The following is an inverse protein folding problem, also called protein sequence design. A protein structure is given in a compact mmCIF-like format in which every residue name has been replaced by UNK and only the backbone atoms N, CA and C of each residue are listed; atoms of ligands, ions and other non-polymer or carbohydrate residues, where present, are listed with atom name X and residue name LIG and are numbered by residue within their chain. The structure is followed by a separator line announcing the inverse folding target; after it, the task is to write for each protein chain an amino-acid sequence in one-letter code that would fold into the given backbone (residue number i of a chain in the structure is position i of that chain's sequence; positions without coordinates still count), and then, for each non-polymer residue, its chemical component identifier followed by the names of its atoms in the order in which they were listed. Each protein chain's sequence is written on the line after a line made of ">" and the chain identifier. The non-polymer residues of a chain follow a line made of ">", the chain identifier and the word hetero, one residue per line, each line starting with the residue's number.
data_IF_805762539072
#
_entry.id   IF_805762539072
#
_cell.length_a   1.000
_cell.length_b   1.000
_cell.length_c   1.000
_cell.angle_alpha   90.00
_cell.angle_beta   90.00
_cell.angle_gamma   90.00
#
_symmetry.space_group_name_H-M   'P 1'
#
loop_
_entity.id
_entity.type
_entity.pdbx_description
1 polymer ?
#
# COMPACT_ATOMS: atom_id res chain seq x y z
N UNK A 1 -1.56 -28.80 -24.17
CA UNK A 1 -3.08 -29.11 -24.40
C UNK A 1 -2.32 -30.68 -25.53
N UNK A 2 -1.80 -30.39 -27.20
CA UNK A 2 -2.44 -31.75 -27.61
C UNK A 2 -1.12 -32.62 -27.08
N UNK A 3 -0.80 -32.85 -26.22
CA UNK A 3 -0.10 -33.87 -25.45
C UNK A 3 -0.61 -34.30 -24.32
N UNK A 4 -1.22 -33.35 -23.70
CA UNK A 4 -2.63 -34.16 -22.61
C UNK A 4 -3.97 -35.10 -23.34
N UNK A 5 -4.36 -34.39 -24.45
CA UNK A 5 -5.52 -34.82 -25.25
C UNK A 5 -4.68 -36.06 -25.88
N UNK A 6 -3.48 -36.50 -25.94
CA UNK A 6 -2.95 -37.49 -26.49
C UNK A 6 -2.56 -38.96 -24.94
N UNK A 7 -2.60 -37.93 -24.35
CA UNK A 7 -2.07 -39.10 -22.94
C UNK A 7 -3.62 -39.55 -22.36
N UNK A 8 -4.48 -38.48 -22.16
CA UNK A 8 -6.38 -38.50 -21.84
C UNK A 8 -6.86 -39.97 -22.64
N UNK A 9 -6.35 -40.09 -24.33
CA UNK A 9 -7.11 -40.36 -24.94
C UNK A 9 -5.55 -41.73 -25.49
N UNK A 10 -5.03 -42.46 -24.73
CA UNK A 10 -3.79 -43.16 -24.75
C UNK A 10 -4.53 -44.82 -25.06
N UNK A 11 -5.98 -44.97 -24.24
CA UNK A 11 -6.40 -46.42 -24.45
C UNK A 11 -6.95 -46.66 -25.35
N UNK A 12 -7.77 -45.20 -25.85
CA UNK A 12 -9.02 -45.44 -27.01
C UNK A 12 -7.65 -45.80 -28.48
N UNK A 13 -7.10 -44.71 -28.67
CA UNK A 13 -5.52 -45.28 -29.79
C UNK A 13 -5.00 -46.42 -29.28
N UNK A 14 -4.77 -46.81 -28.47
CA UNK A 14 -3.82 -48.29 -28.18
C UNK A 14 -5.18 -49.08 -28.58
N UNK A 15 -6.37 -48.88 -28.26
CA UNK A 15 -7.25 -50.66 -28.96
C UNK A 15 -7.65 -49.95 -30.14
N UNK A 16 -7.49 -49.02 -30.66
CA UNK A 16 -7.40 -48.61 -32.18
C UNK A 16 -6.52 -49.47 -32.98
N UNK A 17 -5.41 -48.86 -32.42
CA UNK A 17 -4.00 -49.63 -33.26
C UNK A 17 -4.04 -51.42 -32.94
N UNK A 18 -4.52 -51.86 -31.80
CA UNK A 18 -4.45 -53.25 -31.69
C UNK A 18 -5.05 -53.60 -32.64
N UNK A 19 -6.59 -53.15 -33.19
CA UNK A 19 -7.44 -53.79 -33.71
C UNK A 19 -6.96 -53.66 -35.42
N UNK A 20 -6.27 -52.91 -35.90
CA UNK A 20 -5.97 -52.96 -37.47
C UNK A 20 -4.37 -53.75 -37.48
N UNK A 21 -3.96 -54.31 -36.19
CA UNK A 21 -2.90 -54.86 -36.07
C UNK A 21 -3.22 -56.58 -36.49
N UNK A 22 -4.58 -56.74 -35.72
CA UNK A 22 -5.17 -58.02 -35.87
C UNK A 22 -5.39 -58.22 -37.18
N UNK A 23 -6.37 -57.27 -37.79
CA UNK A 23 -6.71 -57.59 -38.95
C UNK A 23 -5.80 -57.72 -40.10
N UNK A 24 -4.08 -57.05 -39.87
CA UNK A 24 -3.15 -57.21 -40.53
C UNK A 24 -2.48 -58.42 -40.56
N UNK A 25 -2.66 -59.26 -39.15
CA UNK A 25 -1.98 -60.34 -38.90
C UNK A 25 -3.07 -61.40 -39.61
N UNK A 26 -4.17 -61.71 -39.46
CA UNK A 26 -5.18 -62.55 -40.06
C UNK A 26 -5.49 -62.08 -41.79
N UNK A 27 -4.76 -61.37 -42.06
CA UNK A 27 -4.35 -61.24 -43.86
C UNK A 27 -3.05 -61.61 -44.05
N UNK A 28 -2.49 -62.06 -43.11
CA UNK A 28 -1.34 -62.77 -43.19
C UNK A 28 -0.73 -64.00 -43.13
N UNK A 29 -1.89 -64.56 -42.41
CA UNK A 29 -1.89 -65.65 -41.72
C UNK A 29 -2.41 -66.81 -43.07
N UNK A 30 -4.00 -65.84 -43.68
CA UNK A 30 -4.67 -66.60 -44.28
C UNK A 30 -4.38 -66.23 -46.05
N UNK A 31 -4.14 -67.07 -46.42
CA UNK A 31 -3.13 -67.22 -47.87
C UNK A 31 -4.86 -66.84 -48.86
N UNK A 32 -5.91 -67.07 -48.62
CA UNK A 32 -6.98 -66.97 -49.22
C UNK A 32 -7.16 -65.43 -49.39
N UNK A 33 -7.07 -64.55 -48.10
CA UNK A 33 -7.09 -63.37 -48.04
C UNK A 33 -5.91 -62.18 -48.45
N UNK A 34 -6.29 -61.51 -49.75
CA UNK A 34 -5.28 -60.68 -50.37
C UNK A 34 -5.21 -59.39 -49.96
N UNK A 35 -3.87 -59.37 -49.02
CA UNK A 35 -2.71 -59.18 -47.83
C UNK A 35 -2.83 -57.42 -48.22
N UNK A 36 -2.67 -57.34 -49.80
CA UNK A 36 -2.83 -55.48 -50.33
C UNK A 36 -4.27 -55.04 -50.35
N UNK A 37 -5.17 -55.93 -49.95
CA UNK A 37 -6.27 -54.96 -50.27
C UNK A 37 -6.97 -55.02 -48.47
N UNK A 38 -6.29 -55.66 -48.01
CA UNK A 38 -6.28 -55.26 -46.10
C UNK A 38 -5.54 -53.81 -45.98
N UNK A 39 -4.21 -54.16 -46.35
CA UNK A 39 -3.09 -52.94 -46.37
C UNK A 39 -3.87 -52.02 -47.09
N UNK A 40 -4.60 -51.60 -47.96
CA UNK A 40 -5.40 -50.69 -48.38
C UNK A 40 -6.37 -49.60 -47.68
N UNK A 41 -7.51 -50.60 -47.29
CA UNK A 41 -8.12 -50.70 -46.19
C UNK A 41 -7.77 -50.40 -44.93
N UNK A 42 -6.88 -50.75 -43.97
CA UNK A 42 -5.88 -50.17 -42.79
C UNK A 42 -5.64 -48.88 -43.10
N UNK A 43 -4.83 -48.50 -44.41
CA UNK A 43 -4.71 -47.11 -44.73
C UNK A 43 -5.20 -46.22 -44.24
N UNK A 44 -7.05 -46.57 -45.17
CA UNK A 44 -7.88 -45.74 -45.19
C UNK A 44 -8.77 -45.48 -44.16
N UNK A 45 -8.74 -46.55 -42.89
CA UNK A 45 -9.30 -46.75 -41.78
C UNK A 45 -8.55 -45.59 -40.59
N UNK A 46 -6.95 -45.79 -40.93
CA UNK A 46 -6.17 -44.46 -40.19
C UNK A 46 -6.08 -43.21 -40.43
N UNK A 47 -6.57 -43.01 -41.74
CA UNK A 47 -6.41 -42.08 -42.64
C UNK A 47 -8.37 -40.79 -41.52
N UNK A 48 -9.16 -42.24 -41.92
CA UNK A 48 -10.17 -41.36 -41.18
C UNK A 48 -9.96 -41.01 -39.59
N UNK A 49 -9.67 -42.15 -39.14
CA UNK A 49 -9.07 -41.80 -37.56
C UNK A 49 -8.62 -40.58 -37.09
N UNK A 50 -7.52 -40.61 -38.05
CA UNK A 50 -6.56 -39.16 -38.03
C UNK A 50 -7.21 -37.67 -38.34
N UNK A 51 -8.44 -37.92 -39.17
CA UNK A 51 -9.11 -36.31 -39.34
C UNK A 51 -10.53 -36.53 -37.97
N UNK A 52 -10.71 -37.56 -37.52
CA UNK A 52 -11.77 -37.89 -36.24
C UNK A 52 -11.07 -37.08 -34.93
N UNK A 53 -9.17 -37.44 -35.24
CA UNK A 53 -9.12 -37.03 -33.84
C UNK A 53 -8.27 -35.87 -33.55
N UNK A 54 -8.09 -35.14 -35.51
CA UNK A 54 -8.18 -33.52 -35.23
C UNK A 54 -9.27 -32.77 -35.14
N UNK A 55 -10.10 -33.03 -35.53
CA UNK A 55 -11.59 -32.85 -35.12
C UNK A 55 -11.98 -33.09 -33.82
N UNK A 56 -12.01 -33.81 -32.94
CA UNK A 56 -12.06 -34.36 -31.55
C UNK A 56 -11.27 -33.16 -30.68
N UNK A 57 -9.67 -33.30 -31.08
CA UNK A 57 -8.76 -31.86 -30.38
C UNK A 57 -9.31 -30.92 -30.09
N UNK A 58 -9.75 -30.09 -31.54
CA UNK A 58 -10.09 -29.01 -31.29
C UNK A 58 -11.56 -28.77 -30.50
N UNK A 59 -12.27 -29.75 -30.65
CA UNK A 59 -13.85 -29.01 -29.83
C UNK A 59 -13.22 -29.88 -28.56
N UNK A 60 -12.52 -30.52 -28.06
CA UNK A 60 -12.85 -30.95 -26.78
C UNK A 60 -11.51 -29.93 -25.60
N UNK A 61 -10.43 -29.30 -26.68
CA UNK A 61 -9.69 -28.98 -26.12
C UNK A 61 -9.93 -27.37 -26.39
N UNK A 62 -10.89 -26.82 -26.56
CA UNK A 62 -11.32 -25.34 -26.87
C UNK A 62 -11.24 -24.76 -25.65
N UNK A 63 -12.87 -24.99 -24.70
CA UNK A 63 -13.06 -24.84 -23.60
C UNK A 63 -11.31 -24.80 -22.41
N UNK A 64 -10.96 -26.18 -22.24
CA UNK A 64 -9.46 -26.34 -21.54
C UNK A 64 -8.76 -24.89 -22.04
N UNK A 65 -8.59 -24.42 -23.16
CA UNK A 65 -7.70 -23.05 -23.48
C UNK A 65 -7.88 -22.18 -23.12
N UNK A 66 -9.50 -21.71 -23.32
CA UNK A 66 -10.13 -20.71 -22.70
C UNK A 66 -10.24 -21.14 -20.92
N UNK A 67 -10.16 -21.85 -20.12
CA UNK A 67 -9.65 -21.78 -18.97
C UNK A 67 -8.41 -21.24 -18.53
N UNK A 68 -7.78 -21.47 -19.26
CA UNK A 68 -6.19 -21.33 -19.06
C UNK A 68 -5.60 -19.59 -18.96
N UNK A 69 -6.77 -19.54 -20.16
CA UNK A 69 -6.94 -18.15 -20.39
C UNK A 69 -7.20 -17.34 -19.37
N UNK A 70 -8.02 -17.45 -19.16
CA UNK A 70 -9.30 -16.75 -18.01
C UNK A 70 -8.44 -17.04 -16.70
N UNK A 71 -7.50 -17.85 -16.02
CA UNK A 71 -6.87 -17.93 -15.26
C UNK A 71 -5.74 -16.93 -15.45
N UNK A 72 -5.64 -16.84 -16.24
CA UNK A 72 -3.83 -15.66 -16.10
C UNK A 72 -4.82 -14.22 -16.41
N UNK A 73 -6.08 -14.09 -16.60
CA UNK A 73 -6.55 -12.42 -16.72
C UNK A 73 -7.99 -12.61 -16.01
N UNK A 74 -8.38 -13.16 -15.20
CA UNK A 74 -9.05 -13.49 -14.13
C UNK A 74 -10.52 -13.02 -15.04
N UNK A 75 -10.78 -12.86 -16.25
CA UNK A 75 -12.09 -12.03 -16.98
C UNK A 75 -13.09 -13.13 -17.29
N UNK A 76 -14.19 -13.36 -16.55
CA UNK A 76 -15.11 -14.26 -16.91
C UNK A 76 -15.44 -14.20 -18.74
N UNK A 77 -15.27 -13.09 -19.35
CA UNK A 77 -15.78 -12.96 -21.14
C UNK A 77 -15.04 -13.72 -21.80
N UNK A 78 -13.93 -14.05 -21.51
CA UNK A 78 -13.52 -15.17 -22.10
C UNK A 78 -13.58 -16.55 -22.16
N UNK A 79 -14.76 -17.24 -20.97
CA UNK A 79 -14.49 -18.70 -21.13
C UNK A 79 -16.20 -18.72 -21.90
N UNK A 80 -15.68 -19.99 -22.89
CA UNK A 80 -16.28 -20.44 -23.70
C UNK A 80 -17.26 -21.46 -23.09
N UNK A 81 -18.83 -21.41 -23.68
CA UNK A 81 -20.20 -22.09 -22.72
C UNK A 81 -19.29 -23.76 -22.88
N UNK A 82 -20.19 -24.40 -21.97
CA UNK A 82 -19.54 -26.28 -21.83
C UNK A 82 -20.33 -26.87 -23.06
N UNK A 83 -19.70 -27.30 -23.69
CA UNK A 83 -19.83 -28.59 -24.67
C UNK A 83 -20.38 -29.88 -24.40
N UNK A 84 -19.88 -29.94 -23.02
CA UNK A 84 -19.89 -31.47 -22.16
C UNK A 84 -20.56 -31.90 -20.67
N UNK A 85 -20.69 -32.56 -20.30
CA UNK A 85 -21.43 -32.79 -18.70
C UNK A 85 -20.29 -32.50 -17.97
N UNK A 86 -19.26 -32.68 -18.30
CA UNK A 86 -17.87 -32.25 -17.71
C UNK A 86 -17.80 -30.91 -17.43
N UNK A 87 -17.44 -30.44 -18.73
CA UNK A 87 -17.23 -29.35 -18.65
C UNK A 87 -18.24 -28.22 -17.72
N UNK A 88 -19.62 -28.54 -17.91
CA UNK A 88 -20.57 -27.91 -17.10
C UNK A 88 -20.29 -28.18 -15.55
N UNK A 89 -19.66 -29.37 -15.10
CA UNK A 89 -19.68 -29.22 -13.66
C UNK A 89 -18.50 -28.17 -13.00
N UNK A 90 -17.32 -28.33 -14.18
CA UNK A 90 -15.93 -27.57 -13.79
C UNK A 90 -16.31 -26.36 -13.84
N UNK A 91 -17.58 -25.72 -14.61
CA UNK A 91 -17.70 -24.37 -15.01
C UNK A 91 -18.52 -24.09 -13.67
N UNK A 92 -19.26 -25.04 -13.17
CA UNK A 92 -20.38 -24.66 -11.57
C UNK A 92 -19.56 -24.39 -10.35
N UNK A 93 -18.40 -25.47 -10.55
CA UNK A 93 -17.31 -25.24 -9.29
C UNK A 93 -16.34 -24.31 -9.42
N UNK A 94 -16.14 -23.95 -10.59
CA UNK A 94 -15.02 -22.42 -10.54
C UNK A 94 -16.03 -21.21 -10.77
N UNK A 95 -16.92 -21.24 -10.64
CA UNK A 95 -18.38 -19.90 -10.60
C UNK A 95 -18.80 -19.99 -9.12
N UNK A 96 -18.79 -20.86 -8.48
CA UNK A 96 -19.32 -21.19 -7.55
C UNK A 96 -17.86 -20.68 -6.49
N UNK A 97 -16.81 -21.16 -6.35
CA UNK A 97 -15.50 -20.61 -6.07
C UNK A 97 -15.28 -19.32 -6.11
N UNK A 98 -15.20 -19.04 -7.39
CA UNK A 98 -15.12 -17.30 -7.57
C UNK A 98 -16.49 -15.86 -6.79
N UNK A 99 -17.62 -16.79 -6.49
CA UNK A 99 -18.42 -16.05 -6.19
C UNK A 99 -18.49 -16.40 -4.80
N UNK A 100 -17.79 -17.14 -3.70
CA UNK A 100 -16.93 -17.36 -2.55
C UNK A 100 -16.04 -16.36 -2.56
N UNK A 101 -15.37 -16.50 -3.15
CA UNK A 101 -14.23 -15.39 -3.39
C UNK A 101 -14.56 -14.46 -2.73
N UNK A 102 -15.49 -13.65 -4.09
CA UNK A 102 -16.06 -12.54 -4.37
C UNK A 102 -16.95 -12.00 -2.81
N UNK A 103 -17.49 -12.91 -2.36
CA UNK A 103 -18.57 -13.04 -1.27
C UNK A 103 -17.51 -12.46 0.20
N UNK A 104 -16.49 -13.33 0.21
CA UNK A 104 -15.72 -12.98 1.43
C UNK A 104 -14.83 -11.80 1.33
N UNK A 105 -14.18 -11.58 -0.03
CA UNK A 105 -13.52 -10.23 -0.47
C UNK A 105 -14.57 -8.79 0.12
N UNK A 106 -15.61 -8.83 -0.34
CA UNK A 106 -16.73 -7.83 0.14
C UNK A 106 -17.18 -7.75 1.71
N UNK A 107 -17.33 -8.93 2.48
CA UNK A 107 -17.42 -9.24 3.76
C UNK A 107 -15.52 -8.52 4.25
N UNK A 108 -14.75 -9.09 4.06
CA UNK A 108 -13.38 -8.79 4.84
C UNK A 108 -13.30 -6.53 4.24
N UNK A 109 -13.49 -6.53 3.14
CA UNK A 109 -13.73 -4.91 2.71
C UNK A 109 -14.61 -4.80 3.66
N UNK A 110 -16.09 -4.56 3.89
CA UNK A 110 -17.19 -4.28 4.67
C UNK A 110 -16.72 -4.12 6.07
N UNK A 111 -15.21 -5.10 6.67
CA UNK A 111 -15.27 -5.33 8.14
C UNK A 111 -14.70 -4.18 8.29
N UNK A 112 -13.57 -4.23 7.73
CA UNK A 112 -12.13 -3.22 7.32
C UNK A 112 -12.88 -1.71 7.53
N UNK A 113 -13.74 -1.44 6.31
CA UNK A 113 -14.23 -0.21 6.45
C UNK A 113 -14.82 0.12 8.10
N UNK A 114 -15.67 -1.01 8.84
CA UNK A 114 -16.47 -0.93 9.82
C UNK A 114 -15.65 -1.00 11.27
N UNK A 115 -14.28 -1.19 11.22
CA UNK A 115 -13.17 -1.16 12.35
C UNK A 115 -12.60 0.03 12.21
N UNK A 116 -12.81 0.88 11.02
CA UNK A 116 -12.10 2.29 10.52
C UNK A 116 -12.96 3.52 11.64
N UNK A 117 -14.45 3.60 11.05
CA UNK A 117 -15.38 3.74 11.40
C UNK A 117 -15.18 3.87 12.99
N UNK A 118 -15.00 2.83 13.53
CA UNK A 118 -15.30 2.45 14.97
C UNK A 118 -13.96 3.45 15.67
N UNK A 119 -12.88 2.87 14.85
CA UNK A 119 -11.94 3.92 15.35
C UNK A 119 -11.89 5.08 15.12
N UNK A 120 -12.48 5.77 14.17
CA UNK A 120 -12.90 7.24 14.25
C UNK A 120 -13.90 8.07 14.98
N UNK A 121 -15.21 7.14 15.49
CA UNK A 121 -16.14 7.15 16.41
C UNK A 121 -15.51 7.29 17.99
N UNK A 122 -14.06 6.40 18.45
CA UNK A 122 -13.57 6.31 19.70
C UNK A 122 -12.59 7.16 19.62
N UNK A 123 -11.85 7.83 18.60
CA UNK A 123 -10.93 8.96 18.78
C UNK A 123 -11.55 9.80 19.11
N UNK A 124 -12.71 10.16 18.32
CA UNK A 124 -13.73 11.22 18.77
C UNK A 124 -14.35 11.51 20.06
N UNK A 125 -15.13 10.53 20.63
CA UNK A 125 -15.11 10.30 21.91
C UNK A 125 -14.02 10.35 23.16
N UNK A 126 -12.73 9.64 22.94
CA UNK A 126 -11.60 10.63 23.40
C UNK A 126 -10.88 11.89 23.49
N UNK A 127 -11.24 12.71 22.45
CA UNK A 127 -10.97 13.93 22.13
C UNK A 127 -11.37 14.54 23.22
N UNK A 128 -13.08 14.31 24.03
CA UNK A 128 -13.82 15.06 24.34
C UNK A 128 -13.11 15.55 25.95
N UNK A 129 -13.23 13.81 26.98
CA UNK A 129 -12.73 14.39 28.03
C UNK A 129 -11.16 14.51 27.85
N UNK A 130 -10.21 14.52 26.94
CA UNK A 130 -9.24 15.09 26.82
C UNK A 130 -9.07 16.93 26.78
N UNK A 131 -9.97 17.14 26.16
CA UNK A 131 -10.14 18.56 25.87
C UNK A 131 -10.92 18.98 27.25
N UNK A 132 -11.72 18.47 28.11
CA UNK A 132 -12.33 19.08 29.50
C UNK A 132 -10.60 19.00 30.52
N UNK A 133 -9.82 17.75 30.13
CA UNK A 133 -9.00 17.86 31.05
C UNK A 133 -7.85 19.00 31.13
N UNK A 134 -7.94 19.59 29.34
CA UNK A 134 -6.62 20.40 29.19
C UNK A 134 -7.83 21.84 29.80
N UNK A 135 -8.36 22.31 29.55
CA UNK A 135 -9.48 23.44 30.08
C UNK A 135 -9.65 23.12 31.89
N UNK A 136 -9.27 22.02 32.30
CA UNK A 136 -9.20 21.74 33.93
C UNK A 136 -7.92 21.78 34.33
N UNK A 137 -6.66 21.83 33.69
CA UNK A 137 -4.99 21.56 33.93
C UNK A 137 -4.77 23.52 33.50
N UNK A 138 -5.54 23.84 32.86
CA UNK A 138 -5.36 25.51 32.36
C UNK A 138 -5.93 26.18 33.59
N UNK A 139 -7.11 25.85 34.51
CA UNK A 139 -7.17 26.64 35.42
C UNK A 139 -6.70 26.68 36.65
N UNK A 140 -5.52 25.68 36.80
CA UNK A 140 -4.55 25.64 38.19
C UNK A 140 -4.14 26.42 37.99
N UNK A 141 -3.71 27.43 39.49
CA UNK A 141 -3.17 28.67 39.59
C UNK A 141 -2.00 27.67 39.75
N UNK A 142 -1.33 26.60 40.47
CA UNK A 142 0.02 26.57 40.95
C UNK A 142 1.27 25.95 39.70
N UNK A 143 1.82 26.34 39.13
CA UNK A 143 2.18 26.61 37.82
C UNK A 143 3.16 25.21 37.93
N UNK A 144 4.07 24.79 39.18
CA UNK A 144 4.45 23.56 39.48
C UNK A 144 3.84 21.90 38.89
N UNK A 145 2.86 22.32 39.30
CA UNK A 145 1.81 21.11 39.15
C UNK A 145 1.43 21.32 38.07
N UNK A 146 0.88 22.31 37.10
CA UNK A 146 0.61 22.57 35.83
C UNK A 146 1.20 21.61 34.57
N UNK A 147 2.63 22.42 34.57
CA UNK A 147 3.45 22.21 33.92
C UNK A 147 3.63 20.59 33.30
N UNK A 148 3.84 19.71 34.26
CA UNK A 148 4.42 18.02 33.68
C UNK A 148 2.72 17.54 33.73
N UNK A 149 1.27 18.20 34.05
CA UNK A 149 0.17 18.15 33.34
C UNK A 149 -0.30 17.65 32.16
N UNK A 150 0.33 18.95 31.65
CA UNK A 150 0.04 19.59 30.53
C UNK A 150 1.43 18.82 29.46
N UNK A 151 2.22 18.66 30.00
CA UNK A 151 3.48 17.96 29.18
C UNK A 151 2.53 16.63 29.10
N UNK A 152 1.99 15.72 30.00
CA UNK A 152 1.67 14.12 29.52
C UNK A 152 0.41 13.87 28.86
N UNK A 153 -0.55 15.43 29.10
CA UNK A 153 -1.77 15.97 28.65
C UNK A 153 -1.04 16.19 27.12
N UNK A 154 -0.37 16.60 26.36
CA UNK A 154 0.23 17.09 24.50
C UNK A 154 0.57 15.59 24.46
N UNK A 155 0.81 14.86 25.13
CA UNK A 155 1.67 13.34 25.02
C UNK A 155 0.69 12.56 24.11
N UNK A 156 -0.29 12.63 25.03
CA UNK A 156 -1.37 11.88 25.01
C UNK A 156 -2.10 12.34 23.78
N UNK A 157 -2.31 13.82 23.95
CA UNK A 157 -3.28 14.71 22.41
C UNK A 157 -2.25 14.44 21.35
N UNK A 158 -0.70 14.22 21.20
CA UNK A 158 0.20 13.95 19.81
C UNK A 158 -0.32 12.13 19.63
N UNK A 159 -0.18 11.35 20.34
CA UNK A 159 -0.80 9.82 19.97
C UNK A 159 -2.05 9.87 19.63
N UNK A 160 -2.76 10.66 19.90
CA UNK A 160 -4.26 10.56 19.14
C UNK A 160 -3.90 11.10 18.09
N UNK A 161 -3.53 12.05 18.12
CA UNK A 161 -3.24 12.70 16.37
C UNK A 161 -2.66 11.68 15.34
N UNK A 162 -1.80 11.42 15.67
CA UNK A 162 -0.97 10.24 14.94
C UNK A 162 -1.41 9.42 14.80
N UNK A 163 -2.62 8.75 15.58
CA UNK A 163 -3.24 6.89 15.12
C UNK A 163 -4.04 7.14 14.48
N UNK A 164 -5.15 8.82 14.10
CA UNK A 164 -6.30 9.35 13.34
C UNK A 164 -5.29 9.70 12.17
N UNK A 165 -4.59 10.05 11.82
CA UNK A 165 -3.46 10.73 10.28
C UNK A 165 -3.10 9.06 10.18
N UNK A 166 -2.47 8.16 10.63
CA UNK A 166 -2.26 7.02 10.62
C UNK A 166 -3.45 6.26 9.16
N UNK A 167 -4.89 6.23 10.30
CA UNK A 167 -5.65 5.81 9.68
C UNK A 167 -6.41 6.38 8.51
N UNK A 168 -6.40 7.40 8.33
CA UNK A 168 -6.81 8.75 7.37
C UNK A 168 -5.83 8.35 6.08
N UNK A 169 -4.86 7.96 6.28
CA UNK A 169 -3.77 8.21 5.63
C UNK A 169 -3.73 6.88 4.09
N UNK A 170 -4.63 6.11 4.36
CA UNK A 170 -4.86 4.88 3.61
C UNK A 170 -5.69 5.64 2.35
N UNK A 171 -6.70 7.18 2.81
CA UNK A 171 -7.67 7.40 1.45
C UNK A 171 -7.07 8.82 1.32
N UNK A 172 -6.05 9.39 1.35
CA UNK A 172 -5.84 10.61 1.38
C UNK A 172 -5.98 10.96 0.41
N UNK A 173 -5.97 10.41 -0.56
CA UNK A 173 -6.19 11.24 -2.18
C UNK A 173 -7.65 11.72 -2.22
N UNK A 174 -8.53 11.05 -1.48
CA UNK A 174 -9.73 11.33 -1.52
C UNK A 174 -10.09 12.76 -0.94
N UNK A 175 -9.22 13.15 0.31
CA UNK A 175 -9.49 14.57 1.21
C UNK A 175 -8.70 15.49 1.14
N UNK A 176 -7.71 15.49 0.31
CA UNK A 176 -6.82 16.24 -0.38
C UNK A 176 -7.06 17.84 -0.50
N UNK A 177 -7.59 18.68 -0.37
CA UNK A 177 -7.82 19.94 -0.76
C UNK A 177 -7.01 21.41 -0.78
N UNK A 178 -6.22 21.33 -1.70
CA UNK A 178 -4.87 22.40 -1.89
C UNK A 178 -5.40 23.22 -1.97
N UNK A 179 -4.97 24.15 -1.78
CA UNK A 179 -5.48 25.77 -1.18
C UNK A 179 -3.49 26.41 -1.33
N UNK A 180 -3.57 27.74 -1.10
CA UNK A 180 -2.71 28.59 -1.27
C UNK A 180 -2.37 28.79 0.58
N UNK A 181 -1.41 28.48 1.56
CA UNK A 181 -0.79 28.63 2.73
C UNK A 181 -0.07 29.48 3.07
N UNK A 182 -0.23 29.85 3.63
CA UNK A 182 0.69 31.38 4.13
C UNK A 182 1.62 30.21 5.19
N UNK A 183 2.78 29.69 5.35
CA UNK A 183 3.38 29.13 6.10
C UNK A 183 3.97 29.56 7.26
N UNK A 184 3.88 30.93 7.78
CA UNK A 184 4.38 31.65 8.61
C UNK A 184 3.34 31.13 9.83
N UNK A 185 1.72 31.48 9.34
CA UNK A 185 0.54 31.51 10.46
C UNK A 185 0.57 29.57 10.45
N UNK A 186 0.98 29.11 9.73
CA UNK A 186 0.63 27.48 10.15
C UNK A 186 2.11 27.28 11.00
N UNK A 187 3.51 27.26 11.01
CA UNK A 187 4.42 27.30 11.64
C UNK A 187 4.40 27.24 13.32
N UNK A 188 4.03 29.27 12.99
CA UNK A 188 3.53 29.62 14.50
C UNK A 188 2.64 28.59 15.30
N UNK A 189 1.25 28.62 14.85
CA UNK A 189 0.73 27.78 15.10
C UNK A 189 0.67 26.44 15.43
N UNK A 190 1.91 25.54 14.86
CA UNK A 190 2.35 24.40 15.57
C UNK A 190 3.56 24.23 16.45
N UNK A 191 4.03 25.44 16.34
CA UNK A 191 5.09 26.19 17.37
C UNK A 191 4.15 26.24 19.03
N UNK A 192 3.33 27.52 18.57
CA UNK A 192 2.11 26.99 20.10
C UNK A 192 1.70 26.28 20.53
N UNK A 193 1.18 24.88 19.63
CA UNK A 193 0.76 23.93 20.45
C UNK A 193 1.67 23.22 21.40
N UNK A 194 2.92 23.09 20.64
CA UNK A 194 4.32 22.47 21.36
C UNK A 194 4.52 23.35 22.61
N UNK A 195 4.17 24.23 23.16
CA UNK A 195 4.96 24.99 23.77
C UNK A 195 4.77 24.52 25.76
N UNK A 196 4.31 23.61 25.72
CA UNK A 196 4.29 23.12 27.12
C UNK A 196 5.67 22.18 27.20
N UNK A 197 6.07 21.51 26.19
CA UNK A 197 7.32 20.74 26.03
C UNK A 197 8.40 21.63 25.78
N UNK A 198 8.16 22.68 24.94
CA UNK A 198 8.91 23.95 24.85
C UNK A 198 9.74 24.31 26.41
N UNK A 199 8.52 24.91 26.91
CA UNK A 199 9.05 25.40 28.52
C UNK A 199 9.56 24.86 29.27
N UNK A 200 9.01 23.00 29.59
CA UNK A 200 9.61 21.74 30.21
C UNK A 200 11.21 21.65 29.60
N UNK A 201 11.63 21.64 28.46
CA UNK A 201 13.06 21.93 28.23
C UNK A 201 13.98 22.48 27.88
N UNK A 202 13.18 24.04 28.45
CA UNK A 202 13.95 25.23 28.06
C UNK A 202 14.04 25.48 26.17
N UNK A 203 13.70 24.96 25.50
CA UNK A 203 13.66 25.10 24.14
C UNK A 203 12.86 26.15 23.22
N UNK A 204 13.18 27.26 22.77
CA UNK A 204 13.43 28.25 21.97
C UNK A 204 12.86 27.78 20.11
N UNK A 205 12.90 28.80 19.89
CA UNK A 205 12.28 28.98 18.12
C UNK A 205 13.30 30.05 17.72
N UNK A 206 13.97 30.00 16.38
CA UNK A 206 14.48 30.69 15.77
C UNK A 206 14.03 30.58 14.13
N UNK A 207 12.52 32.12 14.21
CA UNK A 207 11.89 32.04 12.66
C UNK A 207 12.60 32.61 11.50
N UNK A 208 12.69 32.22 10.35
CA UNK A 208 13.06 33.12 9.22
C UNK A 208 12.69 32.70 7.93
N UNK A 209 11.12 32.94 7.60
CA UNK A 209 10.39 32.46 6.90
C UNK A 209 10.81 33.46 5.82
N UNK A 210 11.48 33.48 5.15
CA UNK A 210 11.58 34.44 3.91
C UNK A 210 10.36 34.37 2.40
N UNK A 211 10.31 32.97 2.17
CA UNK A 211 9.46 32.69 1.37
C UNK A 211 7.89 32.89 2.15
N UNK A 212 6.55 33.24 1.65
CA UNK A 212 5.77 33.13 2.93
C UNK A 212 4.48 32.00 2.18
N UNK A 213 4.29 31.57 1.19
CA UNK A 213 3.80 31.05 0.41
C UNK A 213 3.84 29.69 -0.24
N UNK A 214 2.90 28.23 -0.19
CA UNK A 214 2.78 27.44 -0.74
C UNK A 214 1.62 26.83 -1.02
N UNK A 215 1.53 25.98 -2.20
CA UNK A 215 0.13 25.40 -2.89
C UNK A 215 0.27 23.85 -1.77
N UNK A 216 -0.43 22.96 -1.22
CA UNK A 216 -0.74 21.93 -0.46
C UNK A 216 -1.89 22.08 0.24
N UNK A 217 -2.59 21.11 0.77
CA UNK A 217 -3.50 20.42 2.07
C UNK A 217 -2.96 21.33 3.35
N UNK A 218 -3.55 21.87 4.34
CA UNK A 218 -3.45 22.57 4.62
C UNK A 218 -3.75 21.76 6.15
N UNK A 219 -4.05 20.83 6.31
CA UNK A 219 -4.47 19.62 7.33
C UNK A 219 -3.32 18.40 7.68
N UNK A 220 -2.67 18.28 6.17
CA UNK A 220 -1.53 17.59 6.06
C UNK A 220 -0.77 18.08 6.38
N UNK A 221 -0.05 19.31 5.63
CA UNK A 221 0.53 19.83 5.75
C UNK A 221 1.21 20.06 7.57
N UNK A 222 -0.13 20.68 8.15
CA UNK A 222 0.60 21.06 9.23
C UNK A 222 0.71 19.51 10.16
N UNK A 223 0.52 18.66 10.04
CA UNK A 223 0.78 17.06 10.34
C UNK A 223 2.09 17.06 10.11
N UNK A 224 2.33 17.58 8.48
CA UNK A 224 4.13 16.98 8.80
C UNK A 224 5.02 17.71 9.53
N UNK A 225 4.51 19.04 9.33
CA UNK A 225 5.13 20.13 10.29
C UNK A 225 5.25 19.91 11.81
N UNK A 226 3.94 19.18 12.61
CA UNK A 226 4.01 19.09 13.53
C UNK A 226 4.99 17.52 13.98
N UNK A 227 5.22 16.67 13.22
CA UNK A 227 5.47 15.88 13.54
C UNK A 227 7.47 15.72 13.52
N UNK A 228 7.56 16.88 12.28
CA UNK A 228 9.17 17.13 12.29
C UNK A 228 9.75 17.84 13.59
N UNK A 229 8.65 19.18 14.26
CA UNK A 229 8.70 20.08 15.10
C UNK A 229 8.66 18.92 16.77
N UNK A 230 8.10 18.19 16.37
CA UNK A 230 7.80 17.24 17.95
C UNK A 230 8.86 16.45 17.74
N UNK A 231 9.36 16.04 16.88
CA UNK A 231 10.76 14.75 16.79
C UNK A 231 11.80 16.07 17.57
N UNK A 232 11.92 17.43 16.77
CA UNK A 232 13.28 18.30 16.89
C UNK A 232 13.17 18.60 18.29
N UNK A 233 12.12 18.99 19.16
CA UNK A 233 11.70 19.12 20.46
C UNK A 233 12.28 17.96 21.25
N UNK A 234 11.69 16.83 20.86
CA UNK A 234 11.81 15.74 21.24
C UNK A 234 13.51 15.67 21.59
N UNK A 235 14.00 15.85 20.59
CA UNK A 235 15.68 15.25 20.47
C UNK A 235 16.69 16.19 21.31
N UNK A 236 16.19 17.57 21.12
CA UNK A 236 17.28 18.89 21.37
C UNK A 236 17.06 18.81 23.65
N UNK A 237 18.08 19.62 23.41
CA UNK A 237 18.39 19.45 25.11
C UNK A 237 18.45 21.44 25.01
N UNK A 238 17.93 21.76 25.57
CA UNK A 238 18.25 23.54 26.17
C UNK A 238 18.56 24.19 24.96
N UNK A 239 18.72 24.05 23.63
CA UNK A 239 18.95 24.39 22.33
C UNK A 239 18.09 24.90 21.38
N UNK A 240 17.94 25.82 21.02
CA UNK A 240 16.47 26.90 19.82
C UNK A 240 16.91 25.90 18.66
N UNK A 241 15.57 25.52 18.28
CA UNK A 241 15.36 25.39 16.74
C UNK A 241 15.14 26.06 15.84
N UNK A 242 15.63 25.47 14.81
CA UNK A 242 15.60 26.97 13.80
C UNK A 242 14.89 26.40 12.59
N UNK A 243 13.55 27.29 12.51
CA UNK A 243 12.83 26.86 11.56
C UNK A 243 13.04 27.95 10.06
N UNK A 244 13.94 27.54 8.70
CA UNK A 244 13.89 28.58 7.67
C UNK A 244 12.94 28.09 6.61
N UNK A 245 12.54 29.42 5.91
CA UNK A 245 12.23 28.91 4.32
C UNK A 245 12.93 29.99 3.24
N UNK A 246 12.90 29.22 2.33
CA UNK A 246 13.91 29.91 0.94
C UNK A 246 13.29 29.49 -0.25
N UNK A 247 13.97 30.25 -1.66
CA UNK A 247 13.73 29.94 -2.70
C UNK A 247 14.93 28.93 -2.93
N UNK A 248 14.55 27.99 -3.62
CA UNK A 248 16.07 27.82 -4.81
C UNK A 248 15.85 26.49 -5.53
N UNK A 249 16.03 27.04 -7.03
CA UNK A 249 15.28 26.77 -8.20
C UNK A 249 13.63 26.39 -8.39
N UNK A 250 13.34 27.86 -7.90
CA UNK A 250 11.98 27.75 -8.40
C UNK A 250 11.45 26.44 -7.47
N UNK A 251 11.71 26.43 -6.40
CA UNK A 251 11.07 25.53 -5.45
C UNK A 251 10.91 26.77 -3.88
N UNK A 252 10.39 25.80 -3.61
CA UNK A 252 10.09 26.64 -1.92
C UNK A 252 10.84 25.62 -1.09
N UNK A 253 11.64 25.74 -0.19
CA UNK A 253 12.31 25.22 0.77
C UNK A 253 12.24 24.97 2.35
N UNK A 254 11.91 24.34 3.30
CA UNK A 254 11.70 24.65 4.28
C UNK A 254 12.25 23.60 5.35
N UNK A 255 13.75 24.35 6.08
CA UNK A 255 14.39 23.33 6.82
C UNK A 255 13.76 23.58 8.49
N UNK A 256 13.65 22.78 9.07
CA UNK A 256 13.66 22.38 10.54
C UNK A 256 15.25 21.94 10.85
N UNK A 257 15.74 22.73 11.51
CA UNK A 257 17.17 22.25 12.21
C UNK A 257 17.03 22.29 13.80
N UNK A 258 17.45 21.21 14.19
CA UNK A 258 17.28 20.61 15.85
C UNK A 258 18.81 20.82 16.11
N UNK A 259 19.52 20.67 17.37
CA UNK A 259 20.57 20.63 18.16
C UNK A 259 20.87 19.54 18.94
N UNK A 260 20.17 18.58 18.58
CA UNK A 260 19.98 17.61 19.56
C UNK A 260 21.00 16.42 18.99
N UNK A 261 20.70 15.20 19.76
CA UNK A 261 21.91 13.63 19.82
C UNK A 261 22.33 13.74 18.60
N UNK A 262 21.83 14.13 16.99
CA UNK A 262 21.87 13.32 16.06
C UNK A 262 21.56 12.38 15.26
N UNK A 263 22.03 11.77 14.30
CA UNK A 263 21.49 10.01 14.24
C UNK A 263 22.32 9.85 13.22
N UNK A 264 22.88 8.09 13.56
CA UNK A 264 23.62 7.50 13.29
C UNK A 264 23.42 7.23 11.84
N UNK A 265 24.75 7.34 10.59
CA UNK A 265 24.79 7.51 9.41
C UNK A 265 24.32 6.19 8.97
N UNK A 266 24.38 5.05 10.05
CA UNK A 266 23.46 3.42 9.92
C UNK A 266 22.55 3.67 9.91
N UNK A 267 21.75 4.36 10.52
CA UNK A 267 20.10 5.01 11.01
C UNK A 267 19.84 5.37 9.70
N UNK A 268 20.20 6.75 9.22
CA UNK A 268 19.55 7.74 8.03
C UNK A 268 18.74 6.72 6.77
N UNK A 269 19.13 5.80 6.70
CA UNK A 269 18.59 5.14 5.36
C UNK A 269 16.95 4.57 6.15
N UNK A 270 16.98 4.36 7.40
CA UNK A 270 15.95 3.53 7.94
C UNK A 270 15.39 4.42 9.04
N UNK A 271 15.51 5.58 8.82
CA UNK A 271 14.60 6.45 10.19
C UNK A 271 13.24 7.01 9.59
N UNK A 272 12.83 6.45 8.02
CA UNK A 272 11.66 6.49 8.03
C UNK A 272 10.81 5.11 7.44
N UNK A 273 11.51 4.52 7.81
CA UNK A 273 10.93 2.60 8.26
C UNK A 273 9.77 2.67 9.11
N UNK A 274 8.46 2.36 8.96
CA UNK A 274 7.32 1.77 9.94
C UNK A 274 8.06 1.53 11.19
N UNK A 275 7.80 2.26 12.45
CA UNK A 275 7.87 1.55 13.46
C UNK A 275 9.41 1.31 14.00
N UNK A 276 10.20 2.07 13.52
CA UNK A 276 12.12 2.31 13.33
C UNK A 276 12.14 3.33 14.50
N UNK A 277 12.99 2.84 15.33
CA UNK A 277 13.44 3.48 16.47
C UNK A 277 14.79 3.40 16.62
N UNK A 278 15.97 4.20 16.84
CA UNK A 278 17.57 3.85 16.90
C UNK A 278 17.62 3.10 18.08
N UNK A 279 18.61 2.09 18.31
CA UNK A 279 19.17 1.51 19.15
C UNK A 279 19.81 2.08 20.19
N UNK A 280 20.27 3.02 19.90
CA UNK A 280 20.80 4.04 20.99
C UNK A 280 19.73 4.97 22.20
N UNK A 281 18.71 4.74 21.61
CA UNK A 281 17.59 5.18 22.23
C UNK A 281 16.16 4.27 22.82
N UNK A 282 16.69 3.41 22.79
CA UNK A 282 15.91 2.64 23.46
C UNK A 282 15.35 2.28 24.50
N UNK A 283 16.38 2.85 25.36
CA UNK A 283 16.27 3.31 26.73
C UNK A 283 15.07 4.22 26.94
N UNK A 284 14.62 5.03 26.29
CA UNK A 284 13.65 5.75 26.18
C UNK A 284 12.38 5.00 25.65
N UNK A 285 11.39 4.72 26.52
CA UNK A 285 10.10 3.86 26.19
C UNK A 285 9.35 4.89 25.21
N UNK A 286 9.23 6.09 24.64
CA UNK A 286 8.72 7.09 24.57
C UNK A 286 8.60 7.71 22.81
N UNK A 287 9.03 6.01 21.62
CA UNK A 287 9.08 6.41 20.86
C UNK A 287 8.47 5.37 20.17
N UNK A 288 7.02 5.28 19.37
CA UNK A 288 6.61 4.41 18.14
C UNK A 288 7.58 4.12 17.10
N UNK A 289 8.12 5.51 16.43
CA UNK A 289 8.75 5.04 15.03
C UNK A 289 7.58 5.29 14.53
N UNK A 290 6.62 5.91 14.64
CA UNK A 290 5.71 6.21 13.46
C UNK A 290 5.63 7.37 12.55
N UNK A 291 6.02 8.63 13.78
CA UNK A 291 6.10 9.96 13.47
C UNK A 291 7.00 10.14 12.30
N UNK A 292 8.17 10.44 11.80
CA UNK A 292 8.56 9.88 10.30
C UNK A 292 7.87 9.18 9.09
N UNK A 293 7.80 8.64 9.84
CA UNK A 293 7.41 7.26 8.74
C UNK A 293 5.79 7.91 8.22
N UNK A 294 4.72 8.42 8.71
CA UNK A 294 3.92 9.00 8.39
C UNK A 294 4.04 9.95 8.09
N UNK A 295 4.90 11.24 8.63
CA UNK A 295 5.01 12.44 7.99
C UNK A 295 5.65 12.26 6.32
N UNK A 296 6.44 11.31 6.05
CA UNK A 296 7.35 10.84 4.76
C UNK A 296 5.62 10.70 3.77
N UNK A 297 4.94 9.45 4.50
CA UNK A 297 4.18 9.17 4.08
C UNK A 297 2.92 9.71 3.27
N UNK A 298 2.32 10.84 4.08
CA UNK A 298 1.67 12.32 3.97
C UNK A 298 2.10 13.40 3.20
N UNK A 299 3.47 13.15 2.89
CA UNK A 299 4.50 14.15 1.52
C UNK A 299 4.02 13.91 0.75
N UNK A 300 4.25 11.87 0.46
CA UNK A 300 4.19 11.67 -0.96
C UNK A 300 2.96 12.49 -2.11
N UNK A 301 1.80 11.95 -1.79
CA UNK A 301 0.66 13.05 -2.44
C UNK A 301 0.47 14.10 -2.36
N UNK A 302 1.31 14.82 -1.28
CA UNK A 302 1.61 16.71 -1.87
C UNK A 302 2.42 16.42 -2.87
N UNK A 303 3.24 15.76 -3.21
CA UNK A 303 4.45 15.99 -3.87
C UNK A 303 5.41 16.27 -3.03
N UNK A 304 5.77 16.51 -1.45
CA UNK A 304 6.44 17.29 -0.83
C UNK A 304 7.51 16.36 -0.45
N UNK A 305 9.39 16.51 -0.91
CA UNK A 305 9.93 15.85 -0.93
C UNK A 305 10.78 16.35 0.95
N UNK A 306 10.70 14.75 1.45
CA UNK A 306 10.92 15.20 2.79
C UNK A 306 12.95 14.63 2.82
N UNK A 307 14.21 15.36 2.93
CA UNK A 307 15.23 14.53 3.02
C UNK A 307 15.39 15.15 4.70
N UNK A 308 17.01 14.67 5.06
CA UNK A 308 17.63 14.84 6.05
C UNK A 308 18.48 15.02 5.85
N UNK A 309 19.64 15.80 6.46
CA UNK A 309 20.92 16.06 7.02
C UNK A 309 21.22 15.86 8.45
N UNK A 310 22.20 14.87 9.13
CA UNK A 310 22.05 15.10 10.31
C UNK A 310 23.90 14.09 10.93
N UNK A 311 24.53 14.70 11.37
CA UNK A 311 25.64 14.27 12.21
C UNK A 311 25.46 13.63 13.52
N UNK A 312 26.25 13.34 14.28
CA UNK A 312 25.85 12.66 15.49
C UNK A 312 26.42 13.70 16.37
N UNK A 313 25.53 14.17 17.66
CA UNK A 313 26.24 15.30 18.78
C UNK A 313 26.44 16.76 17.78
N UNK A 314 25.60 16.31 16.35
CA UNK A 314 25.99 18.08 15.76
C UNK A 314 24.25 18.62 15.63
N UNK A 315 23.00 17.55 15.87
CA UNK A 315 21.57 17.80 15.54
C UNK A 315 21.17 16.84 14.42
N UNK A 316 20.16 17.83 13.59
CA UNK A 316 19.48 17.64 12.36
C UNK A 316 18.82 18.46 11.99
N UNK A 317 18.91 18.28 10.51
CA UNK A 317 18.17 19.27 9.18
C UNK A 317 17.67 18.41 8.37
N UNK A 318 15.78 18.83 8.83
CA UNK A 318 15.17 18.14 8.15
C UNK A 318 14.72 19.07 7.03
N UNK A 319 14.80 18.99 5.74
CA UNK A 319 14.37 19.82 4.74
C UNK A 319 12.71 18.99 4.34
N UNK A 320 12.17 20.09 4.16
CA UNK A 320 11.15 19.95 2.91
C UNK A 320 10.67 20.67 1.78
N UNK A 321 10.68 19.74 0.54
CA UNK A 321 10.88 20.46 -0.47
C UNK A 321 9.36 20.67 -1.56
N UNK A 322 9.12 21.81 -1.52
CA UNK A 322 7.38 21.90 -2.31
C UNK A 322 7.76 21.87 -4.00
N UNK A 323 6.65 20.87 -3.84
CA UNK A 323 6.60 20.80 -5.86
C UNK A 323 6.58 22.68 -6.29
N UNK A 324 6.58 22.44 -7.73
CA UNK A 324 6.47 23.90 -8.40
C UNK A 324 5.11 24.44 -8.59
N UNK A 325 4.60 25.44 -8.27
CA UNK A 325 2.98 25.66 -8.29
C UNK A 325 2.37 25.39 -9.73
N UNK A 326 2.90 25.15 -10.57
CA UNK A 326 2.33 24.44 -12.01
C UNK A 326 2.21 22.90 -11.92
N UNK A 327 3.28 22.20 -11.32
CA UNK A 327 3.35 21.27 -11.04
C UNK A 327 2.10 20.49 -10.00
N UNK A 328 1.82 21.30 -9.46
CA UNK A 328 0.51 21.13 -8.29
C UNK A 328 -0.41 21.15 -8.85
N UNK A 329 -1.05 22.39 -9.63
CA UNK A 329 -2.41 22.48 -10.26
C UNK A 329 -2.57 21.60 -11.35
N UNK A 330 -1.44 21.36 -12.17
CA UNK A 330 -1.87 20.32 -13.09
C UNK A 330 -2.49 18.90 -13.11
N UNK A 331 -2.32 18.33 -12.15
CA UNK A 331 -2.67 17.32 -11.68
C UNK A 331 -4.21 17.36 -11.51
N UNK A 332 -4.70 18.26 -10.86
CA UNK A 332 -6.01 18.52 -9.96
C UNK A 332 -7.13 19.44 -10.83
N UNK A 333 -6.64 19.85 -12.11
CA UNK A 333 -7.44 20.51 -12.99
C UNK A 333 -8.20 20.04 -13.95
N UNK A 334 -8.11 18.59 -13.99
CA UNK A 334 -9.29 17.42 -14.76
C UNK A 334 -9.90 16.54 -13.88
#
# INVERSE_FOLDING_TARGET
>A
MIKSFLLERKSWIAMFLLQQAVLLFAAYIDPSIPFFSVLYFVYLSLLVFLVFLLFRYRKETAYYKSLREWDANLDMSYLKAPDSPFESVVEESIEGQTEQLRKSSLHLQAASEHEKDDLMSWIHEVKTPLTAMHLMIERLDEQQLKAPLLYEWLRIHHLLDQQLHQKRLSFIENDLSFQRIQLRPLVFKEIKNLQSWCIQKGIGFDIQLDSPDVHSDGKWLSFIIRQLLSNAVKYSEADDITVKSYEQNGRVHVDIEDRGIGIEPKDLPRIFEKGFTSTRMRRDHASTGMGLYLARKAAAPLLIQISVRSEPESGSVFTLVFPKQNDAVSMFSV
#
